data_IF_399573463050
#
_entry.id   IF_399573463050
#
_cell.length_a   1.000
_cell.length_b   1.000
_cell.length_c   1.000
_cell.angle_alpha   90.00
_cell.angle_beta   90.00
_cell.angle_gamma   90.00
#
_symmetry.space_group_name_H-M   'P 1'
#
loop_
_entity.id
_entity.type
_entity.pdbx_description
1 polymer ?
#
# COMPACT_ATOMS: atom_id res chain seq x y z
N UNK A 1 39.73 -17.81 -1.84
CA UNK A 1 39.48 -15.90 -1.01
C UNK A 1 39.11 -14.85 -2.45
N UNK A 2 39.69 -15.27 -3.73
CA UNK A 2 38.78 -14.66 -4.93
C UNK A 2 37.54 -14.75 -5.26
N UNK A 3 36.99 -15.65 -4.82
CA UNK A 3 35.39 -15.97 -5.56
C UNK A 3 34.15 -15.58 -4.21
N UNK A 4 34.75 -14.86 -3.08
CA UNK A 4 34.10 -14.39 -2.32
C UNK A 4 33.95 -12.92 -2.59
N UNK A 5 35.05 -12.46 -2.82
CA UNK A 5 35.02 -11.03 -3.28
C UNK A 5 34.38 -10.61 -4.61
N UNK A 6 34.50 -11.70 -5.52
CA UNK A 6 34.00 -11.39 -6.77
C UNK A 6 32.32 -11.38 -6.77
N UNK A 7 31.83 -12.90 -5.61
CA UNK A 7 30.64 -12.48 -5.57
C UNK A 7 30.04 -11.53 -5.06
N UNK A 8 30.91 -11.26 -3.97
CA UNK A 8 30.69 -9.54 -2.86
C UNK A 8 30.25 -8.28 -4.01
N UNK A 9 31.69 -8.43 -4.85
CA UNK A 9 31.11 -7.52 -5.80
C UNK A 9 29.80 -7.52 -6.65
N UNK A 10 29.54 -8.69 -7.37
CA UNK A 10 28.61 -8.57 -8.38
C UNK A 10 27.00 -8.36 -7.52
N UNK A 11 27.28 -8.42 -6.58
CA UNK A 11 26.01 -8.52 -5.38
C UNK A 11 26.03 -7.17 -5.16
N UNK A 12 26.83 -5.94 -4.96
CA UNK A 12 26.68 -5.01 -4.74
C UNK A 12 26.35 -4.37 -6.36
N UNK A 13 27.20 -4.74 -7.47
CA UNK A 13 26.34 -4.21 -8.73
C UNK A 13 24.99 -4.14 -8.70
N UNK A 14 24.83 -5.35 -8.35
CA UNK A 14 22.95 -5.62 -8.65
C UNK A 14 22.09 -4.37 -7.92
N UNK A 15 22.80 -4.56 -6.54
CA UNK A 15 22.14 -3.79 -5.77
C UNK A 15 21.86 -1.86 -6.25
N UNK A 16 23.12 -1.95 -6.52
CA UNK A 16 23.38 -0.35 -7.23
C UNK A 16 22.53 -0.01 -8.84
N UNK A 17 21.95 -1.49 -9.46
CA UNK A 17 21.30 -1.33 -10.38
C UNK A 17 20.03 -0.88 -9.98
N UNK A 18 19.65 -1.68 -9.25
CA UNK A 18 17.98 -1.76 -8.85
C UNK A 18 17.74 -0.85 -8.08
N UNK A 19 18.61 0.12 -7.52
CA UNK A 19 18.24 1.44 -6.76
C UNK A 19 18.20 2.21 -7.97
N UNK A 20 19.24 2.83 -8.86
CA UNK A 20 18.92 3.45 -9.90
C UNK A 20 18.10 3.28 -10.66
N UNK A 21 17.45 1.84 -10.84
CA UNK A 21 16.15 1.72 -11.69
C UNK A 21 14.81 2.18 -10.86
N UNK A 22 14.56 2.19 -9.65
CA UNK A 22 13.48 2.65 -8.35
C UNK A 22 13.82 4.22 -8.55
N UNK A 23 15.21 4.92 -8.74
CA UNK A 23 15.42 6.40 -8.70
C UNK A 23 14.78 6.66 -10.10
N UNK A 24 14.66 6.01 -11.24
CA UNK A 24 14.17 6.49 -11.95
C UNK A 24 12.86 6.36 -12.47
N UNK A 25 12.09 5.47 -11.63
CA UNK A 25 10.77 5.81 -11.53
C UNK A 25 10.50 6.98 -10.67
N UNK A 26 11.16 7.26 -9.42
CA UNK A 26 11.05 8.05 -9.09
C UNK A 26 11.13 9.60 -9.38
N UNK A 27 12.19 9.17 -10.93
CA UNK A 27 11.99 10.81 -11.42
C UNK A 27 10.57 11.09 -12.27
N UNK A 28 10.57 10.20 -12.87
CA UNK A 28 9.21 9.72 -13.90
C UNK A 28 8.01 10.26 -13.12
N UNK A 29 7.64 9.64 -11.99
CA UNK A 29 6.74 10.20 -11.18
C UNK A 29 6.50 11.77 -10.61
N UNK A 30 7.57 12.36 -10.60
CA UNK A 30 7.63 14.05 -9.86
C UNK A 30 8.07 14.52 -11.53
N UNK A 31 8.50 14.23 -12.77
CA UNK A 31 8.01 14.88 -13.96
C UNK A 31 6.58 14.48 -14.21
N UNK A 32 6.00 13.74 -13.93
CA UNK A 32 4.19 13.57 -14.34
C UNK A 32 3.50 14.49 -13.16
N UNK A 33 4.00 14.64 -12.27
CA UNK A 33 3.47 15.76 -11.19
C UNK A 33 3.86 17.04 -12.04
N UNK A 34 5.12 17.47 -11.88
CA UNK A 34 5.19 19.00 -12.33
C UNK A 34 4.92 19.09 -13.63
N UNK A 35 4.54 18.27 -14.68
CA UNK A 35 3.72 18.32 -16.01
C UNK A 35 2.20 18.15 -15.99
N UNK A 36 1.65 18.21 -14.49
CA UNK A 36 0.29 18.26 -14.22
C UNK A 36 -0.22 16.66 -14.33
N UNK A 37 0.04 15.80 -14.93
CA UNK A 37 -0.60 14.61 -15.53
C UNK A 37 -1.14 13.80 -14.14
N UNK A 38 -0.73 14.12 -12.76
CA UNK A 38 -0.94 13.58 -11.62
C UNK A 38 -0.57 14.70 -10.34
N UNK A 39 -2.16 14.42 -9.96
CA UNK A 39 -1.53 15.08 -8.24
C UNK A 39 -1.81 14.56 -7.59
N UNK A 40 -0.55 14.44 -6.57
CA UNK A 40 -0.13 13.96 -5.45
C UNK A 40 -0.89 14.42 -3.99
N UNK A 41 -1.18 13.91 -3.19
CA UNK A 41 -1.39 14.56 -2.15
C UNK A 41 -0.15 15.31 -0.85
N UNK A 42 -0.76 16.29 -0.63
CA UNK A 42 -0.11 17.28 -0.30
C UNK A 42 0.91 17.09 1.07
N UNK A 43 0.42 15.88 1.99
CA UNK A 43 1.05 15.38 2.94
C UNK A 43 2.08 13.94 2.56
N UNK A 44 2.03 13.69 1.47
CA UNK A 44 2.96 12.49 0.69
C UNK A 44 4.01 12.74 0.31
N UNK A 45 4.98 11.78 0.51
CA UNK A 45 6.11 12.04 0.13
C UNK A 45 6.43 10.87 -0.87
N UNK A 46 6.39 10.82 -2.14
CA UNK A 46 6.47 9.78 -3.15
C UNK A 46 8.23 9.17 -3.39
N UNK A 47 8.72 10.21 -3.21
CA UNK A 47 10.43 9.66 -2.46
C UNK A 47 10.61 8.72 -1.55
N UNK A 48 9.82 9.17 -0.05
CA UNK A 48 9.89 8.33 1.10
C UNK A 48 9.17 7.13 0.42
N UNK A 49 8.31 7.19 -0.02
CA UNK A 49 7.57 5.79 -0.34
C UNK A 49 7.88 4.93 -1.11
N UNK A 50 8.82 5.22 -2.25
CA UNK A 50 9.28 4.86 -3.01
C UNK A 50 10.52 4.00 -3.19
N UNK A 51 11.70 4.68 -1.96
CA UNK A 51 12.64 4.32 -1.10
C UNK A 51 11.95 3.19 -0.23
N UNK A 52 11.03 3.38 0.48
CA UNK A 52 10.74 2.17 1.70
C UNK A 52 10.09 0.74 0.57
N UNK A 53 9.67 1.05 -0.55
CA UNK A 53 9.23 0.56 -1.74
C UNK A 53 10.09 -0.93 -1.70
N UNK A 54 11.35 0.12 -2.63
CA UNK A 54 12.73 -0.60 -3.06
C UNK A 54 13.34 -1.33 -2.11
N UNK A 55 13.41 -0.98 -0.48
CA UNK A 55 13.56 -1.51 0.53
C UNK A 55 13.02 -2.88 0.94
N UNK A 56 11.20 -2.88 0.75
CA UNK A 56 10.41 -3.89 0.98
C UNK A 56 10.74 -4.85 -0.02
N UNK A 57 10.81 -4.33 -1.77
CA UNK A 57 11.08 -5.41 -2.99
C UNK A 57 12.72 -6.05 -2.72
N UNK A 58 13.46 -5.62 -2.27
CA UNK A 58 15.07 -6.33 -2.19
C UNK A 58 15.11 -6.30 -0.77
N UNK A 59 14.05 -6.82 0.30
CA UNK A 59 14.06 -7.54 1.04
C UNK A 59 14.41 -9.38 1.17
N UNK A 60 14.86 -10.04 1.45
CA UNK A 60 15.67 -11.19 1.44
C UNK A 60 14.90 -12.02 2.22
N UNK A 61 13.47 -12.41 2.28
CA UNK A 61 12.67 -12.75 3.69
C UNK A 61 13.62 -14.53 3.81
N UNK A 62 13.65 -14.95 5.33
CA UNK A 62 13.92 -16.11 5.91
C UNK A 62 13.82 -17.25 5.23
N UNK A 63 12.38 -17.50 4.76
CA UNK A 63 11.83 -18.19 3.89
C UNK A 63 12.12 -18.42 2.38
N UNK A 64 13.01 -17.19 1.54
CA UNK A 64 13.31 -17.26 0.21
C UNK A 64 14.92 -16.91 0.25
N UNK A 65 15.47 -17.58 -0.60
CA UNK A 65 16.94 -17.24 -0.60
C UNK A 65 17.06 -15.93 -1.72
N UNK A 66 15.48 -15.57 -2.82
CA UNK A 66 15.62 -13.99 -3.38
C UNK A 66 14.69 -13.34 -3.02
N UNK A 67 14.95 -12.00 -2.91
CA UNK A 67 14.51 -10.76 -3.02
C UNK A 67 12.97 -11.02 -4.12
N UNK A 68 11.78 -10.10 -3.77
CA UNK A 68 10.96 -10.09 -4.30
C UNK A 68 10.95 -9.58 -5.98
N UNK A 69 11.79 -8.50 -6.12
CA UNK A 69 12.42 -7.94 -7.05
C UNK A 69 13.08 -8.70 -8.38
N UNK A 70 13.95 -9.89 -7.94
CA UNK A 70 14.48 -10.73 -8.65
C UNK A 70 13.79 -11.66 -8.95
N UNK A 71 12.55 -11.60 -8.47
CA UNK A 71 11.46 -12.78 -9.13
C UNK A 71 10.52 -12.25 -10.23
N UNK A 72 10.37 -11.36 -10.40
CA UNK A 72 9.49 -10.18 -11.32
C UNK A 72 9.90 -9.64 -12.03
N UNK A 73 9.21 -9.39 -13.31
CA UNK A 73 9.70 -8.73 -14.47
C UNK A 73 10.11 -7.05 -13.94
N UNK A 74 11.30 -6.16 -14.66
CA UNK A 74 11.51 -4.57 -14.15
C UNK A 74 10.39 -3.89 -14.89
N UNK A 75 9.23 -3.90 -15.45
CA UNK A 75 8.43 -3.41 -16.11
C UNK A 75 7.27 -3.39 -15.01
N UNK A 76 6.63 -4.41 -14.83
CA UNK A 76 5.49 -4.93 -13.69
C UNK A 76 5.95 -3.93 -12.21
N UNK A 77 7.45 -4.09 -12.01
CA UNK A 77 8.01 -3.38 -10.66
C UNK A 77 7.55 -1.95 -11.05
N UNK A 78 8.05 -1.35 -12.18
CA UNK A 78 7.56 -0.12 -12.63
C UNK A 78 6.68 0.41 -12.27
N UNK A 79 5.14 -0.34 -13.02
CA UNK A 79 4.05 -0.15 -12.88
C UNK A 79 3.36 -0.55 -11.38
N UNK A 80 3.46 -1.33 -10.76
CA UNK A 80 3.74 -1.29 -9.06
C UNK A 80 3.88 -0.18 -8.42
N UNK A 81 5.18 0.45 -8.75
CA UNK A 81 5.56 1.60 -7.92
C UNK A 81 5.03 2.78 -8.46
N UNK A 82 4.23 3.01 -9.17
CA UNK A 82 3.59 4.14 -10.01
C UNK A 82 2.08 4.12 -9.74
N UNK A 83 1.40 2.69 -9.22
CA UNK A 83 0.11 2.57 -8.54
C UNK A 83 0.46 2.73 -7.59
N UNK A 84 1.20 2.25 -6.42
CA UNK A 84 1.41 2.60 -5.11
C UNK A 84 1.09 4.35 -5.19
N UNK A 85 2.30 5.10 -6.08
CA UNK A 85 2.62 6.58 -6.06
C UNK A 85 1.43 7.04 -6.25
N UNK A 86 0.76 7.21 -7.13
CA UNK A 86 -0.51 8.07 -7.52
C UNK A 86 -2.00 7.70 -6.83
N UNK A 87 -2.09 6.62 -5.70
CA UNK A 87 -2.86 6.65 -5.23
C UNK A 87 -2.41 7.21 -3.89
N UNK A 88 -0.94 7.69 -4.32
CA UNK A 88 0.03 8.24 -2.59
C UNK A 88 0.11 7.64 -1.46
N UNK A 89 0.17 6.27 -1.46
CA UNK A 89 0.20 5.41 -0.44
C UNK A 89 1.88 4.50 -0.32
N UNK A 90 1.93 4.33 0.66
CA UNK A 90 3.13 3.65 0.88
C UNK A 90 2.87 2.43 1.69
N UNK A 91 3.70 1.17 1.48
CA UNK A 91 3.72 0.16 2.55
C UNK A 91 4.55 0.17 3.48
N UNK A 92 5.54 1.21 3.79
CA UNK A 92 5.95 1.25 5.30
C UNK A 92 4.92 2.26 6.57
N UNK A 93 3.75 2.10 6.06
CA UNK A 93 2.47 2.17 6.60
C UNK A 93 1.21 1.14 6.66
N UNK A 94 2.05 0.19 5.66
CA UNK A 94 1.62 -0.81 5.78
C UNK A 94 -0.46 -0.50 4.80
N UNK A 95 -0.19 0.22 4.07
CA UNK A 95 -1.24 1.20 3.24
C UNK A 95 -1.24 0.13 1.88
N UNK A 96 -0.21 -0.72 1.51
CA UNK A 96 -0.75 -1.79 0.68
C UNK A 96 0.37 -3.01 0.58
N UNK A 97 0.48 -3.63 -0.19
CA UNK A 97 1.23 -4.43 -1.00
C UNK A 97 1.74 -4.98 -1.60
N UNK A 98 2.89 -5.76 -2.06
CA UNK A 98 3.40 -6.04 -3.43
C UNK A 98 3.23 -7.79 -3.71
N UNK A 99 2.69 -8.13 -4.70
CA UNK A 99 1.81 -9.65 -4.89
C UNK A 99 1.96 -9.72 -6.19
N UNK A 100 2.95 -10.82 -6.11
CA UNK A 100 3.69 -11.52 -7.34
C UNK A 100 2.81 -12.29 -7.97
N UNK A 101 2.22 -12.55 -9.00
CA UNK A 101 1.51 -13.67 -10.22
C UNK A 101 2.71 -13.85 -11.35
N UNK A 102 3.08 -15.08 -10.82
CA UNK A 102 4.19 -15.46 -11.45
C UNK A 102 5.20 -14.84 -12.05
N UNK A 103 5.47 -14.62 -13.13
CA UNK A 103 6.78 -12.84 -12.69
C UNK A 103 6.52 -11.96 -13.32
N UNK A 104 5.13 -11.46 -12.64
CA UNK A 104 4.87 -10.04 -12.75
C UNK A 104 4.39 -9.79 -11.47
N UNK A 105 4.45 -8.53 -10.67
CA UNK A 105 3.80 -7.82 -9.92
C UNK A 105 2.69 -6.83 -9.76
N UNK A 106 2.46 -6.77 -8.75
CA UNK A 106 0.60 -5.70 -8.67
C UNK A 106 1.20 -5.49 -7.48
N UNK A 107 0.94 -4.32 -7.49
CA UNK A 107 0.36 -3.40 -5.97
C UNK A 107 -0.61 -3.56 -5.90
N UNK A 108 -1.05 -4.04 -4.27
CA UNK A 108 -2.28 -4.29 -4.18
C UNK A 108 -2.58 -3.68 -2.87
N UNK A 109 -4.01 -2.68 -2.69
CA UNK A 109 -4.49 -1.60 -1.73
C UNK A 109 -4.49 -2.63 -0.47
N UNK A 110 -4.55 -2.08 0.65
CA UNK A 110 -5.04 -2.39 1.61
C UNK A 110 -6.26 -1.89 2.62
N UNK A 111 -6.95 -2.03 3.74
CA UNK A 111 -7.89 -1.26 4.32
C UNK A 111 -7.31 0.35 4.86
N UNK A 112 -6.33 -0.16 5.17
CA UNK A 112 -5.42 0.96 5.63
C UNK A 112 -4.91 2.12 4.57
N UNK A 113 -5.10 1.51 3.35
CA UNK A 113 -4.58 2.32 1.90
C UNK A 113 -6.20 2.96 1.89
N UNK A 114 -7.09 1.80 2.06
CA UNK A 114 -8.35 2.69 1.12
C UNK A 114 -9.12 3.94 2.51
N UNK A 115 -8.61 3.45 3.99
CA UNK A 115 -8.78 4.62 4.62
C UNK A 115 -8.07 5.76 4.37
N UNK A 116 -6.64 6.01 3.74
CA UNK A 116 -6.35 6.91 3.78
C UNK A 116 -6.23 7.54 2.62
N UNK A 117 -7.04 7.01 1.21
CA UNK A 117 -7.39 7.54 -0.22
C UNK A 117 -9.13 8.13 0.53
N UNK A 118 -9.49 7.45 1.48
CA UNK A 118 -11.07 7.60 1.28
C UNK A 118 -10.86 9.30 2.28
N UNK A 119 -9.66 9.47 3.17
CA UNK A 119 -9.65 10.70 3.98
C UNK A 119 -9.02 11.85 3.30
N UNK A 120 -8.56 11.28 2.30
CA UNK A 120 -8.18 12.54 1.27
C UNK A 120 -9.19 13.76 0.08
N UNK A 121 -9.61 12.37 -0.20
CA UNK A 121 -11.30 13.39 -0.16
C UNK A 121 -11.99 13.88 0.09
N UNK A 122 -12.08 15.76 -0.94
CA UNK A 122 -12.64 16.74 -0.35
C UNK A 122 -14.15 15.99 0.86
N UNK A 123 -14.60 16.56 1.83
CA UNK A 123 -15.41 16.73 2.58
C UNK A 123 -15.75 15.43 3.89
N UNK A 124 -14.60 14.37 3.39
CA UNK A 124 -14.43 13.63 4.63
C UNK A 124 -13.56 13.59 5.73
N UNK A 125 -14.18 13.39 6.89
CA UNK A 125 -13.43 13.79 7.91
C UNK A 125 -12.86 12.53 8.36
N UNK A 126 -13.60 11.42 8.44
CA UNK A 126 -12.85 10.45 9.18
C UNK A 126 -13.75 8.67 8.83
N UNK A 127 -12.91 7.95 8.98
CA UNK A 127 -13.46 6.19 8.63
C UNK A 127 -13.36 5.32 9.77
N UNK A 128 -13.92 4.78 10.31
CA UNK A 128 -13.57 3.96 11.08
C UNK A 128 -14.10 2.69 11.22
N UNK A 129 -14.26 1.45 11.27
CA UNK A 129 -15.21 0.01 11.45
C UNK A 129 -14.67 -0.79 12.87
N UNK A 130 -16.07 -1.32 13.37
CA UNK A 130 -16.30 -2.04 14.11
C UNK A 130 -16.77 -3.31 14.18
N UNK A 131 -16.57 -4.34 14.70
CA UNK A 131 -17.44 -5.79 14.30
C UNK A 131 -18.29 -5.83 15.80
N UNK A 132 -19.37 -6.48 15.18
CA UNK A 132 -20.36 -6.92 16.50
C UNK A 132 -20.51 -8.37 16.59
N UNK A 133 -19.86 -8.31 17.92
CA UNK A 133 -19.96 -10.09 18.80
C UNK A 133 -20.95 -10.25 19.31
N UNK A 134 -21.09 -11.26 19.30
CA UNK A 134 -22.62 -12.26 20.00
C UNK A 134 -22.90 -11.59 21.16
N UNK A 135 -24.03 -11.35 21.82
CA UNK A 135 -24.23 -10.68 22.44
C UNK A 135 -24.46 -9.48 22.35
N UNK A 136 -23.86 -8.77 21.77
CA UNK A 136 -23.75 -6.89 21.79
C UNK A 136 -24.84 -6.39 21.07
N UNK A 137 -25.55 -5.39 21.96
CA UNK A 137 -26.47 -4.61 21.35
C UNK A 137 -26.14 -3.73 19.75
N UNK A 138 -26.48 -3.97 19.05
CA UNK A 138 -26.42 -3.50 18.20
C UNK A 138 -27.63 -2.53 17.35
N UNK A 139 -28.03 -1.27 17.73
CA UNK A 139 -29.22 -0.33 16.99
C UNK A 139 -28.88 0.43 15.49
N UNK A 140 -29.68 0.23 14.58
CA UNK A 140 -29.45 1.17 13.71
C UNK A 140 -30.93 1.72 13.30
N UNK A 141 -30.98 3.14 12.79
CA UNK A 141 -32.39 3.08 11.96
C UNK A 141 -32.54 3.74 10.18
N UNK A 142 -33.43 4.43 10.28
CA UNK A 142 -33.45 4.53 9.45
C UNK A 142 -33.63 6.05 9.42
N UNK A 143 -32.87 7.14 8.78
CA UNK A 143 -32.72 7.99 9.16
C UNK A 143 -34.36 9.11 8.19
N UNK A 144 -34.19 10.74 8.39
CA UNK A 144 -35.63 11.31 7.24
C UNK A 144 -35.19 10.85 5.61
N UNK A 145 -33.78 10.45 5.28
CA UNK A 145 -33.36 10.61 3.72
C UNK A 145 -33.59 8.77 3.55
N UNK A 146 -34.23 8.17 4.36
CA UNK A 146 -34.23 6.93 4.41
C UNK A 146 -32.90 5.97 4.05
N UNK A 147 -31.88 6.31 4.56
CA UNK A 147 -30.65 5.89 4.58
C UNK A 147 -30.51 5.44 5.93
N UNK A 148 -29.42 4.74 6.22
CA UNK A 148 -29.34 3.25 7.12
C UNK A 148 -28.20 4.20 7.80
N UNK A 149 -29.27 4.69 9.31
CA UNK A 149 -27.94 5.52 10.68
C UNK A 149 -27.25 5.02 11.68
N UNK A 150 -26.08 4.88 12.47
CA UNK A 150 -25.68 4.45 13.58
C UNK A 150 -27.28 5.22 14.51
N UNK A 151 -27.12 4.83 15.63
CA UNK A 151 -27.84 4.77 16.30
C UNK A 151 -27.48 4.68 17.90
N UNK A 152 -26.79 2.74 18.31
CA UNK A 152 -25.82 2.90 19.06
C UNK A 152 -25.01 1.61 19.23
N UNK A 153 -24.01 1.34 19.84
CA UNK A 153 -23.51 -0.08 20.19
C UNK A 153 -22.74 0.10 21.60
N UNK A 154 -23.47 -1.07 22.44
CA UNK A 154 -23.47 -1.35 23.38
C UNK A 154 -22.62 -2.62 23.34
N UNK A 155 -20.96 -2.45 24.17
CA UNK A 155 -20.15 -3.23 23.69
C UNK A 155 -19.95 -4.29 25.11
N UNK A 156 -19.13 -4.88 24.93
CA UNK A 156 -18.80 -5.72 25.75
C UNK A 156 -17.41 -6.47 25.41
N UNK A 157 -16.23 -5.79 25.60
CA UNK A 157 -14.95 -6.14 25.24
C UNK A 157 -15.05 -7.67 25.73
N UNK A 158 -15.35 -7.83 26.66
CA UNK A 158 -14.58 -9.73 26.65
C UNK A 158 -15.91 -10.64 25.44
N UNK A 159 -16.89 -10.12 25.19
CA UNK A 159 -17.59 -10.55 24.16
C UNK A 159 -16.54 -11.35 22.73
N UNK A 160 -15.34 -10.28 22.60
CA UNK A 160 -14.24 -10.59 21.57
C UNK A 160 -13.46 -11.91 22.35
N UNK A 161 -13.69 -13.26 21.10
CA UNK A 161 -12.80 -14.35 21.57
C UNK A 161 -11.90 -14.21 20.11
N UNK A 162 -11.86 -13.75 19.32
CA UNK A 162 -10.97 -13.79 18.13
C UNK A 162 -11.38 -15.38 17.09
N UNK A 163 -12.64 -15.66 17.26
CA UNK A 163 -13.15 -16.66 16.76
C UNK A 163 -13.89 -16.32 15.49
N UNK A 164 -14.43 -16.88 14.31
CA UNK A 164 -15.26 -16.26 13.31
C UNK A 164 -16.71 -16.48 13.52
N UNK A 165 -16.51 -17.72 14.47
CA UNK A 165 -18.44 -17.86 14.55
C UNK A 165 -18.92 -17.15 15.70
N UNK A 166 -18.56 -16.17 15.93
CA UNK A 166 -18.05 -15.33 17.49
C UNK A 166 -18.82 -13.67 16.87
N UNK A 167 -18.81 -13.49 15.84
CA UNK A 167 -19.10 -12.15 15.17
C UNK A 167 -20.42 -12.63 14.59
N UNK A 168 -21.09 -11.83 14.61
CA UNK A 168 -22.73 -11.57 14.00
C UNK A 168 -22.57 -10.42 13.08
N UNK A 169 -21.50 -9.80 12.95
CA UNK A 169 -21.16 -8.78 11.83
C UNK A 169 -20.12 -7.55 11.67
N UNK A 170 -20.19 -6.86 10.96
CA UNK A 170 -19.47 -5.70 11.03
C UNK A 170 -19.94 -4.47 10.64
N UNK A 171 -19.76 -3.22 11.24
CA UNK A 171 -19.89 -1.77 10.51
C UNK A 171 -19.17 -0.84 10.02
N UNK A 172 -19.08 -0.11 9.14
CA UNK A 172 -18.35 1.07 8.89
C UNK A 172 -18.92 2.19 8.64
N UNK A 173 -18.41 3.37 9.37
CA UNK A 173 -19.02 4.82 9.54
C UNK A 173 -17.87 6.03 8.58
N UNK A 174 -18.07 6.42 7.90
CA UNK A 174 -17.97 7.63 7.02
C UNK A 174 -18.63 8.90 7.47
N UNK A 175 -17.66 9.47 8.32
CA UNK A 175 -18.31 10.89 9.16
C UNK A 175 -17.59 11.94 7.75
N UNK A 176 -18.68 12.66 7.59
CA UNK A 176 -18.01 13.95 6.85
C UNK A 176 -17.71 15.19 7.67
N UNK A 177 -17.07 16.37 7.07
CA UNK A 177 -16.63 17.41 7.85
C UNK A 177 -17.76 18.11 8.14
N UNK A 178 -18.88 18.23 7.85
CA UNK A 178 -20.04 18.75 8.12
C UNK A 178 -20.90 17.81 9.39
N UNK A 179 -20.01 16.83 9.64
CA UNK A 179 -20.30 16.08 10.72
C UNK A 179 -21.85 15.01 10.30
N UNK A 180 -21.78 14.80 8.94
CA UNK A 180 -23.13 14.03 8.52
C UNK A 180 -22.65 12.44 8.51
N UNK A 181 -22.77 11.36 8.90
CA UNK A 181 -22.16 10.11 9.16
C UNK A 181 -23.14 8.72 8.07
N UNK A 182 -22.12 8.42 7.54
CA UNK A 182 -22.77 7.27 6.33
C UNK A 182 -22.29 5.82 7.30
N UNK A 183 -23.46 5.14 7.29
CA UNK A 183 -23.35 3.84 7.98
C UNK A 183 -23.47 3.11 6.66
N UNK A 184 -22.38 2.24 6.39
CA UNK A 184 -22.40 0.83 6.31
C UNK A 184 -22.34 -0.58 7.09
N UNK A 185 -23.64 -1.43 6.92
CA UNK A 185 -23.73 -2.65 8.17
C UNK A 185 -23.08 -3.94 7.31
N UNK A 186 -22.64 -4.97 7.57
CA UNK A 186 -22.57 -6.31 6.36
C UNK A 186 -23.32 -7.17 8.03
N UNK A 187 -23.58 -8.24 7.59
CA UNK A 187 -23.74 -9.04 8.58
C UNK A 187 -22.60 -10.19 8.50
N UNK A 188 -22.41 -10.82 9.06
CA UNK A 188 -21.41 -12.35 8.48
C UNK A 188 -21.84 -13.31 7.94
N UNK A 189 -22.89 -13.24 7.34
CA UNK A 189 -23.47 -13.98 5.99
C UNK A 189 -22.81 -13.38 5.26
N UNK A 190 -23.23 -12.00 4.52
CA UNK A 190 -22.40 -11.16 3.88
C UNK A 190 -21.10 -11.33 3.76
N UNK A 191 -20.58 -11.00 4.59
CA UNK A 191 -19.11 -10.90 4.82
C UNK A 191 -18.78 -12.47 4.50
N UNK A 192 -19.06 -13.78 4.85
CA UNK A 192 -18.83 -14.74 4.44
C UNK A 192 -18.98 -15.42 2.73
N UNK A 193 -19.99 -14.27 2.55
CA UNK A 193 -20.33 -14.44 0.86
C UNK A 193 -18.87 -13.77 0.21
N UNK A 194 -18.47 -12.77 0.59
CA UNK A 194 -17.75 -12.21 0.07
C UNK A 194 -15.86 -12.64 0.60
N UNK A 195 -15.65 -13.47 1.07
CA UNK A 195 -14.63 -14.13 1.53
C UNK A 195 -14.80 -15.23 0.73
N UNK A 196 -16.12 -16.00 0.61
CA UNK A 196 -15.97 -17.64 -0.53
C UNK A 196 -15.62 -17.40 -1.71
N UNK A 197 -15.61 -15.98 -2.35
CA UNK A 197 -14.50 -16.01 -3.27
C UNK A 197 -13.09 -16.17 -3.66
N UNK A 198 -12.72 -16.08 -2.28
CA UNK A 198 -11.07 -16.42 -2.01
C UNK A 198 -10.60 -17.99 -2.28
N UNK A 199 -9.44 -17.81 -2.85
CA UNK A 199 -9.02 -19.31 -3.17
C UNK A 199 -8.64 -19.92 -1.41
N UNK A 200 -8.09 -19.43 -0.86
CA UNK A 200 -8.08 -20.04 0.70
C UNK A 200 -8.66 -18.89 1.99
N UNK A 201 -8.53 -19.46 2.79
CA UNK A 201 -9.38 -18.85 3.95
C UNK A 201 -8.45 -18.84 5.20
N UNK A 202 -7.32 -19.11 5.23
CA UNK A 202 -6.17 -18.95 6.46
C UNK A 202 -6.17 -17.40 6.81
N UNK A 203 -6.16 -16.72 6.04
CA UNK A 203 -6.15 -15.32 6.57
C UNK A 203 -7.69 -14.65 7.55
N UNK A 204 -8.32 -15.22 6.88
CA UNK A 204 -10.30 -15.36 7.30
C UNK A 204 -10.13 -15.90 8.43
N UNK A 205 -9.69 -16.99 8.60
CA UNK A 205 -9.85 -17.99 9.66
C UNK A 205 -8.76 -17.52 10.80
N UNK A 206 -7.50 -16.98 10.40
CA UNK A 206 -6.72 -16.64 11.53
C UNK A 206 -7.04 -15.38 12.50
N UNK A 207 -7.90 -14.07 11.37
CA UNK A 207 -7.46 -12.90 11.67
C UNK A 207 -9.27 -12.72 11.28
N UNK A 208 -10.21 -13.28 11.50
CA UNK A 208 -11.98 -12.86 11.30
C UNK A 208 -11.99 -11.51 11.46
N UNK A 209 -11.76 -11.00 12.68
CA UNK A 209 -12.46 -9.55 13.09
C UNK A 209 -11.58 -8.55 11.85
N UNK A 210 -10.29 -8.90 12.14
CA UNK A 210 -9.37 -7.67 10.93
C UNK A 210 -10.16 -7.52 9.42
N UNK A 211 -10.48 -8.89 8.85
CA UNK A 211 -10.85 -9.33 7.30
C UNK A 211 -12.79 -8.51 7.35
N UNK A 212 -13.27 -8.58 8.60
CA UNK A 212 -14.53 -8.33 8.92
C UNK A 212 -14.29 -6.57 8.56
N UNK A 213 -13.57 -6.35 9.30
CA UNK A 213 -13.55 -4.79 9.15
C UNK A 213 -13.21 -3.99 7.17
N UNK A 214 -11.93 -5.05 6.94
CA UNK A 214 -11.46 -5.00 5.71
C UNK A 214 -12.74 -4.89 5.05
N UNK A 215 -13.84 -5.96 5.01
CA UNK A 215 -14.58 -5.83 3.85
C UNK A 215 -15.74 -5.02 4.10
N UNK A 216 -15.78 -5.08 5.42
CA UNK A 216 -17.20 -3.32 5.23
C UNK A 216 -16.38 -1.74 4.80
N UNK A 217 -14.86 -1.99 5.47
CA UNK A 217 -14.30 -0.55 4.91
C UNK A 217 -14.49 -0.57 2.96
N UNK A 218 -13.95 -1.68 2.84
CA UNK A 218 -14.09 -1.49 1.46
C UNK A 218 -15.56 -1.56 0.70
N UNK A 219 -16.38 -1.86 1.53
CA UNK A 219 -18.05 -1.61 0.84
C UNK A 219 -18.22 -0.56 0.82
N UNK A 220 -18.05 0.21 2.07
CA UNK A 220 -18.32 1.42 2.33
C UNK A 220 -18.25 2.71 1.51
N UNK A 221 -16.74 2.56 1.52
CA UNK A 221 -15.59 3.12 0.44
C UNK A 221 -15.98 2.90 -1.09
N UNK A 222 -16.34 2.10 -1.47
CA UNK A 222 -16.65 1.82 -3.22
C UNK A 222 -17.68 3.41 -3.58
N UNK A 223 -18.48 3.47 -2.48
CA UNK A 223 -19.29 4.54 -3.59
C UNK A 223 -18.51 5.72 -3.42
N UNK A 224 -18.02 6.03 -2.56
CA UNK A 224 -16.91 7.35 -2.11
C UNK A 224 -16.15 7.78 -2.97
N UNK A 225 -15.55 6.15 -3.30
CA UNK A 225 -14.25 6.49 -4.58
C UNK A 225 -14.91 6.99 -5.95
N UNK A 226 -16.09 6.02 -6.24
CA UNK A 226 -16.38 6.19 -7.27
C UNK A 226 -17.57 7.20 -8.08
N UNK A 227 -18.00 7.44 -7.22
CA UNK A 227 -18.64 9.16 -6.97
C UNK A 227 -17.57 10.23 -6.95
N UNK A 228 -16.16 10.20 -6.32
CA UNK A 228 -15.88 11.40 -6.04
C UNK A 228 -15.15 11.91 -7.66
N UNK A 229 -14.72 13.98 -7.32
CA UNK A 229 -14.51 14.01 -8.55
C UNK A 229 -12.85 14.08 -8.53
N UNK A 230 -12.02 13.66 -9.51
CA UNK A 230 -10.95 13.82 -9.90
C UNK A 230 -10.20 12.71 -10.40
N UNK A 231 -9.01 13.21 -11.38
CA UNK A 231 -8.23 12.16 -11.76
C UNK A 231 -7.99 11.15 -12.52
N UNK A 232 -8.71 10.60 -13.58
CA UNK A 232 -9.07 9.27 -14.35
C UNK A 232 -7.91 8.31 -13.71
N UNK A 233 -6.52 8.61 -13.89
CA UNK A 233 -5.38 7.73 -13.07
C UNK A 233 -5.79 7.79 -11.46
N UNK A 234 -5.52 7.91 -10.86
CA UNK A 234 -6.22 7.88 -9.57
C UNK A 234 -7.31 6.88 -9.45
N UNK A 235 -8.47 7.32 -10.19
CA UNK A 235 -9.83 6.57 -9.92
C UNK A 235 -9.24 4.68 -10.95
N UNK A 236 -8.56 4.74 -11.91
CA UNK A 236 -8.29 3.47 -12.93
C UNK A 236 -7.26 2.83 -11.37
N UNK A 237 -6.37 3.63 -11.05
CA UNK A 237 -5.34 3.25 -10.25
C UNK A 237 -6.06 2.43 -8.59
N UNK A 238 -7.16 3.31 -8.25
CA UNK A 238 -7.90 2.54 -6.62
C UNK A 238 -8.47 1.33 -8.17
N UNK A 239 -9.54 1.58 -8.74
CA UNK A 239 -10.48 0.50 -9.30
C UNK A 239 -9.59 -0.35 -9.28
N UNK A 240 -8.42 -0.82 -10.20
CA UNK A 240 -7.80 -1.76 -9.78
C UNK A 240 -6.90 -2.66 -8.76
N UNK A 241 -6.79 -1.64 -8.11
CA UNK A 241 -6.59 -1.88 -6.70
C UNK A 241 -8.05 -2.85 -5.56
N UNK A 242 -9.06 -2.31 -6.26
CA UNK A 242 -10.08 -2.72 -5.33
C UNK A 242 -10.77 -4.18 -5.98
N UNK A 243 -10.55 -4.17 -7.12
CA UNK A 243 -11.22 -5.00 -8.08
C UNK A 243 -10.14 -6.41 -7.52
N UNK A 244 -8.98 -6.56 -8.02
CA UNK A 244 -8.31 -7.27 -7.51
C UNK A 244 -8.41 -8.27 -5.68
N UNK A 245 -9.31 -6.99 -4.86
CA UNK A 245 -8.84 -7.48 -3.65
C UNK A 245 -10.45 -8.31 -3.40
N UNK A 246 -11.84 -8.33 -4.28
CA UNK A 246 -12.63 -9.15 -4.02
C UNK A 246 -13.33 -10.18 -5.01
N UNK A 247 -12.44 -9.68 -6.31
CA UNK A 247 -12.19 -10.84 -7.09
C UNK A 247 -10.93 -11.62 -7.56
N UNK A 248 -10.06 -12.32 -6.24
CA UNK A 248 -9.26 -13.47 -6.91
C UNK A 248 -10.00 -14.30 -8.03
N UNK A 249 -10.56 -13.41 -9.20
CA UNK A 249 -11.04 -14.04 -10.67
C UNK A 249 -9.39 -14.74 -10.99
N UNK A 250 -9.57 -16.09 -10.15
CA UNK A 250 -9.40 -17.41 -11.13
C UNK A 250 -10.03 -18.16 -11.78
N UNK A 251 -10.53 -17.36 -13.16
CA UNK A 251 -10.99 -17.89 -14.28
C UNK A 251 -8.76 -17.58 -13.95
N UNK A 252 -8.38 -18.83 -13.80
CA UNK A 252 -6.75 -18.99 -14.24
C UNK A 252 -6.00 -20.13 -13.71
N UNK A 253 -7.09 -21.50 -14.07
CA UNK A 253 -6.36 -22.27 -14.28
C UNK A 253 -6.94 -23.01 -15.57
N UNK A 254 -7.00 -21.98 -16.30
CA UNK A 254 -7.81 -22.02 -17.73
C UNK A 254 -7.27 -20.71 -18.71
N UNK A 255 -7.09 -19.62 -18.55
CA UNK A 255 -6.62 -18.26 -19.58
C UNK A 255 -5.44 -17.44 -19.20
N UNK A 256 -4.36 -18.27 -18.69
CA UNK A 256 -2.96 -17.10 -18.91
C UNK A 256 -3.46 -16.04 -19.86
N UNK A 257 -3.61 -16.14 -21.04
CA UNK A 257 -4.08 -15.18 -22.65
C UNK A 257 -4.72 -14.03 -21.85
N UNK A 258 -5.99 -13.99 -20.69
CA UNK A 258 -6.72 -12.84 -20.68
C UNK A 258 -5.85 -12.05 -19.86
N UNK A 259 -5.40 -12.91 -18.63
CA UNK A 259 -4.35 -11.84 -17.54
C UNK A 259 -3.41 -11.32 -18.38
N UNK A 260 -2.99 -12.03 -19.28
CA UNK A 260 -1.43 -11.34 -20.16
C UNK A 260 -2.22 -10.42 -20.88
N UNK A 261 -3.36 -10.36 -21.36
CA UNK A 261 -4.14 -9.49 -22.40
C UNK A 261 -4.27 -8.42 -21.89
N UNK A 262 -4.83 -8.00 -20.60
CA UNK A 262 -4.80 -6.61 -19.93
C UNK A 262 -4.04 -6.38 -19.54
N UNK A 263 -2.99 -7.26 -19.04
CA UNK A 263 -1.54 -7.03 -18.79
C UNK A 263 -0.87 -6.26 -20.11
N UNK A 264 -0.58 -6.42 -20.99
CA UNK A 264 -0.38 -6.28 -22.53
C UNK A 264 -1.23 -5.13 -22.98
N UNK A 265 -2.18 -5.24 -22.05
CA UNK A 265 -3.17 -3.70 -23.18
C UNK A 265 -2.82 -2.72 -21.80
N UNK A 266 -2.82 -2.74 -21.13
CA UNK A 266 -2.96 -1.69 -20.28
C UNK A 266 -1.45 -1.40 -19.45
N UNK A 267 -0.70 -2.18 -19.28
CA UNK A 267 0.95 -1.84 -18.38
C UNK A 267 1.47 -1.15 -19.98
N UNK A 268 0.62 -1.02 -21.00
CA UNK A 268 1.50 -0.71 -22.41
C UNK A 268 0.63 0.40 -22.88
N UNK A 269 -0.26 0.75 -22.44
CA UNK A 269 -0.74 1.82 -23.05
C UNK A 269 0.17 3.29 -22.95
N UNK A 270 0.63 3.57 -21.80
CA UNK A 270 1.93 4.27 -21.88
C UNK A 270 3.38 3.58 -21.40
N UNK A 271 3.52 3.26 -22.69
CA UNK A 271 5.60 3.09 -23.11
C UNK A 271 5.99 3.66 -21.77
N UNK A 272 6.48 3.98 -20.31
CA UNK A 272 7.44 4.10 -20.06
C UNK A 272 8.81 3.82 -20.70
N UNK A 273 9.19 4.38 -21.43
CA UNK A 273 10.63 4.41 -22.10
C UNK A 273 11.83 4.44 -21.18
N UNK A 274 11.95 3.39 -20.48
CA UNK A 274 13.00 3.53 -19.64
C UNK A 274 14.06 3.06 -20.24
N UNK A 275 14.82 3.76 -20.86
CA UNK A 275 15.66 3.51 -21.81
C UNK A 275 16.67 2.74 -20.61
N UNK A 276 16.62 1.52 -20.88
CA UNK A 276 18.55 1.28 -20.12
C UNK A 276 19.79 1.87 -20.45
N UNK A 277 19.87 2.92 -20.87
CA UNK A 277 21.41 3.91 -21.58
C UNK A 277 22.40 3.16 -20.69
N UNK A 278 23.28 2.66 -20.77
CA UNK A 278 24.32 2.67 -19.53
C UNK A 278 24.71 3.88 -19.14
N UNK A 279 24.66 4.20 -17.72
CA UNK A 279 25.19 5.37 -17.16
C UNK A 279 26.47 5.63 -17.76
N UNK A 280 26.57 7.00 -18.40
CA UNK A 280 28.04 7.58 -18.85
C UNK A 280 28.90 7.67 -17.19
N UNK A 281 30.32 7.25 -17.47
CA UNK A 281 30.98 7.10 -16.39
C UNK A 281 31.55 8.69 -16.32
N UNK A 282 30.39 9.03 -15.05
CA UNK A 282 30.85 10.30 -14.54
C UNK A 282 32.30 10.15 -13.98
N UNK A 283 33.10 10.72 -14.50
CA UNK A 283 34.51 10.48 -14.06
C UNK A 283 34.31 11.46 -12.53
N UNK A 284 34.47 10.66 -11.42
CA UNK A 284 34.46 11.93 -10.25
C UNK A 284 36.10 12.07 -9.84
N UNK A 285 36.00 13.23 -10.21
CA UNK A 285 37.04 14.07 -9.69
C UNK A 285 37.32 14.38 -8.46
N UNK A 286 38.41 13.09 -8.22
CA UNK A 286 39.11 13.42 -6.30
C UNK A 286 39.90 14.24 -6.09
N UNK A 287 38.98 15.11 -4.96
CA UNK A 287 39.24 16.12 -4.37
C UNK A 287 40.04 15.81 -2.97
N UNK A 288 41.21 15.78 -3.17
CA UNK A 288 42.15 15.24 -2.01
C UNK A 288 42.36 16.20 -1.10
N UNK A 289 40.81 16.01 0.19
CA UNK A 289 41.15 16.73 1.49
C UNK A 289 42.59 16.27 2.19
N UNK A 290 43.60 17.14 2.14
CA UNK A 290 44.73 16.70 3.16
C UNK A 290 44.19 17.11 4.61
N UNK A 291 44.03 15.75 5.85
CA UNK A 291 44.41 16.15 6.85
C UNK A 291 45.19 16.40 7.15
N UNK A 292 45.03 17.64 8.03
CA UNK A 292 46.60 17.81 9.16
C UNK A 292 46.04 17.12 10.70
N UNK A 293 47.31 16.94 11.09
CA UNK A 293 47.43 16.41 12.24
C UNK A 293 46.31 17.21 13.66
N UNK A 294 45.39 16.95 14.40
CA UNK A 294 45.01 17.46 15.57
C UNK A 294 46.03 16.95 16.81
N UNK A 295 46.78 17.94 17.19
CA UNK A 295 47.57 18.08 18.72
C UNK A 295 46.62 18.06 19.72
N UNK A 296 47.25 17.27 20.83
CA UNK A 296 46.52 16.75 21.68
C UNK A 296 47.32 18.23 22.99
N UNK A 297 46.13 18.51 23.57
CA UNK A 297 46.49 18.99 24.94
C UNK A 297 45.36 18.91 25.45
N UNK A 298 45.86 18.49 26.94
CA UNK A 298 45.27 18.15 28.22
C UNK A 298 45.12 19.12 29.12
N UNK A 299 43.86 19.53 29.74
CA UNK A 299 43.87 20.39 30.85
C UNK A 299 42.20 20.02 31.96
N UNK A 300 42.94 19.74 32.89
CA UNK A 300 41.88 19.18 34.04
C UNK A 300 41.37 20.23 34.49
N UNK A 301 40.36 20.21 34.99
CA UNK A 301 39.39 20.72 36.28
C UNK A 301 39.86 21.92 36.89
N UNK A 302 38.99 22.41 37.26
CA UNK A 302 37.61 22.82 38.73
C UNK A 302 36.71 23.64 38.65
N UNK A 303 35.80 23.53 39.15
CA UNK A 303 34.58 24.80 39.77
C UNK A 303 33.60 24.97 39.25
N UNK A 304 32.10 25.18 39.62
CA UNK A 304 31.01 25.92 39.25
C UNK A 304 31.65 27.33 39.90
N UNK A 305 30.42 28.19 40.45
CA UNK A 305 29.13 28.11 40.72
C UNK A 305 28.01 28.88 39.80
N UNK A 306 27.05 28.98 39.82
CA UNK A 306 25.90 29.38 40.48
C UNK A 306 25.36 30.67 39.40
N UNK A 307 23.80 30.17 39.03
CA UNK A 307 22.49 30.74 39.80
C UNK A 307 21.36 30.01 38.56
#
# INVERSE_FOLDING_TARGET
MTNQVAQQQQQVATKEKQNAFVTQVAKKIEEMKQQGQINLPDNYSAVNALQAAYFTLTAVDFGSSKALIDKVTPESVAFALQDMAIQGLSVAKKQGYFVPYGDKLQFLRSYHGTQAVLKRLNGVKDIWANVIWKGEEFEVEYNERGQLAFKAHKVNWKAATGKKEDIEGAYCIIEREDGYQFLTVMTMDEIATAWSTAKTQNVQNKYPQEMAKRTVINRASKAFINTSDDSDLLIESVNRTTENEFEPTVKDMGDIEEVKREIEQNANSEVIDISNEPAEKVEATVVVATKKPVEQQQASFTDGPGF
#
